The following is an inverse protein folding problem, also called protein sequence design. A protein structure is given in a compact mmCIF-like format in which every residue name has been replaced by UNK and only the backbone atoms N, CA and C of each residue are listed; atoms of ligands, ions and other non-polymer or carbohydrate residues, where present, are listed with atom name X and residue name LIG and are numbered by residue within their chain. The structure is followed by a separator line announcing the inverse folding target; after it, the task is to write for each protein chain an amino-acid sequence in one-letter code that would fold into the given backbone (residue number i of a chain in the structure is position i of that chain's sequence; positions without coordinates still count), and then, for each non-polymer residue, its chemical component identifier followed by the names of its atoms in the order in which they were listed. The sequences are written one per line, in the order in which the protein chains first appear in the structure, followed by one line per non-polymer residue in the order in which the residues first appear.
data_IF_458594395824
#
_entry.id   IF_458594395824
#
_cell.length_a   1.000
_cell.length_b   1.000
_cell.length_c   1.000
_cell.angle_alpha   90.00
_cell.angle_beta   90.00
_cell.angle_gamma   90.00
#
_symmetry.space_group_name_H-M   'P 1'
#
loop_
_entity.id
_entity.type
_entity.pdbx_description
1 polymer ?
#
# COMPACT_ATOMS: atom_id res chain seq x y z
N UNK A 1 -2.16 -73.07 0.99
CA UNK A 1 -2.98 -71.96 0.99
C UNK A 1 -2.22 -70.21 1.46
N UNK A 2 -1.39 -69.65 1.08
CA UNK A 2 -0.82 -68.72 1.21
C UNK A 2 -1.71 -67.46 0.57
N UNK A 3 -2.14 -66.55 1.30
CA UNK A 3 -2.28 -65.06 0.26
C UNK A 3 -0.81 -64.07 0.40
N UNK A 4 -0.85 -64.19 -0.87
CA UNK A 4 0.28 -63.35 -1.17
C UNK A 4 -0.56 -61.72 -1.15
N UNK A 5 0.17 -61.10 -0.31
CA UNK A 5 -0.40 -59.33 -0.20
C UNK A 5 0.98 -58.63 -0.95
N UNK A 6 -0.17 -57.93 -1.91
CA UNK A 6 0.44 -57.01 -2.86
C UNK A 6 0.71 -55.57 -2.41
N UNK A 7 1.89 -55.47 -2.19
CA UNK A 7 2.85 -54.20 -2.18
C UNK A 7 2.19 -52.95 -3.21
N UNK A 8 1.37 -51.70 -2.27
CA UNK A 8 1.09 -50.77 -3.36
C UNK A 8 2.26 -49.54 -4.00
N UNK A 9 2.86 -50.01 -5.23
CA UNK A 9 3.53 -49.18 -5.54
C UNK A 9 3.08 -48.09 -6.61
N UNK A 10 2.30 -47.65 -6.23
CA UNK A 10 1.54 -46.23 -6.84
C UNK A 10 2.18 -45.24 -5.93
N UNK A 11 2.01 -45.02 -4.57
CA UNK A 11 1.87 -44.46 -3.63
C UNK A 11 3.82 -43.76 -3.55
N UNK A 12 4.47 -44.76 -4.31
CA UNK A 12 6.27 -44.58 -4.32
C UNK A 12 7.09 -43.66 -5.68
N UNK A 13 5.39 -43.29 -6.22
CA UNK A 13 5.72 -42.86 -7.67
C UNK A 13 5.29 -41.47 -7.63
N UNK A 14 3.94 -41.20 -6.83
CA UNK A 14 3.50 -39.67 -6.46
C UNK A 14 4.27 -39.45 -6.23
N UNK A 15 4.79 -39.76 -4.39
CA UNK A 15 5.92 -38.75 -3.49
C UNK A 15 7.70 -38.33 -4.48
N UNK A 16 8.09 -39.41 -5.60
CA UNK A 16 8.99 -38.63 -6.71
C UNK A 16 8.25 -38.36 -7.41
N UNK A 17 6.97 -37.79 -8.03
CA UNK A 17 6.76 -36.85 -9.54
C UNK A 17 6.49 -35.56 -8.05
N UNK A 18 6.12 -35.44 -7.29
CA UNK A 18 5.68 -34.46 -6.05
C UNK A 18 7.08 -34.22 -5.47
N UNK A 19 8.02 -34.79 -5.45
CA UNK A 19 9.66 -34.29 -4.92
C UNK A 19 10.34 -34.02 -6.32
N UNK A 20 10.42 -33.82 -7.38
CA UNK A 20 10.49 -33.86 -8.65
C UNK A 20 9.90 -32.38 -9.17
N UNK A 21 8.27 -32.12 -9.26
CA UNK A 21 7.76 -30.93 -9.38
C UNK A 21 8.27 -29.91 -8.36
N UNK A 22 8.47 -30.26 -7.05
CA UNK A 22 9.18 -29.00 -6.09
C UNK A 22 10.18 -28.73 -6.71
N UNK A 23 11.12 -29.90 -6.73
CA UNK A 23 12.71 -29.53 -6.89
C UNK A 23 12.80 -28.59 -8.45
N UNK A 24 11.70 -28.77 -9.14
CA UNK A 24 11.90 -28.00 -10.34
C UNK A 24 11.21 -26.31 -10.17
N UNK A 25 10.35 -25.97 -9.22
CA UNK A 25 9.94 -24.76 -8.51
C UNK A 25 11.48 -24.40 -7.62
N UNK A 26 12.41 -24.93 -7.56
CA UNK A 26 13.63 -24.53 -6.96
C UNK A 26 14.79 -23.73 -8.00
N UNK A 27 14.53 -24.38 -9.29
CA UNK A 27 15.70 -23.43 -10.42
C UNK A 27 15.94 -22.10 -10.29
N UNK A 28 16.63 -21.21 -9.67
CA UNK A 28 17.27 -20.02 -10.05
C UNK A 28 16.73 -19.21 -11.20
N UNK A 29 16.72 -20.38 -12.31
CA UNK A 29 16.14 -19.84 -13.50
C UNK A 29 14.35 -19.56 -13.44
N UNK A 30 13.73 -20.60 -12.80
CA UNK A 30 11.73 -20.29 -12.47
C UNK A 30 12.00 -20.03 -11.57
N UNK A 31 12.92 -19.14 -10.45
CA UNK A 31 12.53 -17.77 -9.35
C UNK A 31 13.01 -16.43 -10.47
N UNK A 32 13.74 -16.62 -11.19
CA UNK A 32 13.94 -15.23 -12.26
C UNK A 32 12.80 -15.59 -13.61
N UNK A 33 12.12 -16.27 -13.50
CA UNK A 33 10.85 -16.27 -14.37
C UNK A 33 9.88 -15.84 -14.11
N UNK A 34 9.81 -16.08 -12.53
CA UNK A 34 8.28 -15.81 -11.54
C UNK A 34 8.02 -14.41 -11.27
N UNK A 35 9.64 -13.33 -10.96
CA UNK A 35 9.49 -12.48 -10.92
C UNK A 35 9.76 -11.35 -11.81
N UNK A 36 9.54 -11.81 -13.45
CA UNK A 36 10.08 -11.01 -14.32
C UNK A 36 8.82 -10.45 -14.68
N UNK A 37 8.73 -9.05 -15.17
CA UNK A 37 7.45 -8.44 -15.83
C UNK A 37 6.83 -8.91 -17.21
N UNK A 38 5.70 -9.44 -16.87
CA UNK A 38 4.82 -10.28 -18.31
C UNK A 38 4.16 -9.23 -18.29
N UNK A 39 3.63 -9.82 -19.61
CA UNK A 39 3.06 -9.74 -20.69
C UNK A 39 1.19 -9.24 -19.59
N UNK A 40 1.06 -10.04 -19.07
CA UNK A 40 -0.33 -10.32 -18.38
C UNK A 40 -0.55 -8.47 -17.45
N UNK A 41 0.73 -8.34 -16.44
CA UNK A 41 1.28 -7.07 -15.93
C UNK A 41 1.08 -5.78 -16.31
N UNK A 42 1.60 -6.14 -18.35
CA UNK A 42 1.30 -4.82 -18.92
C UNK A 42 0.07 -4.48 -19.24
N UNK A 43 -0.82 -5.72 -19.48
CA UNK A 43 -2.32 -5.55 -20.11
C UNK A 43 -2.96 -5.39 -18.61
N UNK A 44 -2.53 -5.21 -17.00
CA UNK A 44 -3.41 -5.24 -16.40
C UNK A 44 -3.24 -3.62 -15.86
N UNK A 45 -1.90 -3.04 -16.14
CA UNK A 45 -1.78 -2.40 -15.36
C UNK A 45 -2.09 -0.74 -16.20
N UNK A 46 -2.55 -1.37 -17.71
CA UNK A 46 -2.66 -0.50 -19.04
C UNK A 46 -3.91 -0.55 -19.30
N UNK A 47 -5.34 -1.80 -18.40
CA UNK A 47 -6.39 -1.28 -17.74
C UNK A 47 -6.96 -0.50 -16.69
N UNK A 48 -5.51 -0.92 -15.83
CA UNK A 48 -5.93 0.40 -14.30
C UNK A 48 -5.88 1.29 -15.14
N UNK A 49 -4.85 1.98 -15.95
CA UNK A 49 -4.77 3.53 -16.71
C UNK A 49 -5.76 3.77 -17.31
N UNK A 50 -6.34 2.75 -17.99
CA UNK A 50 -7.60 3.20 -19.18
C UNK A 50 -8.98 3.80 -18.25
N UNK A 51 -8.64 3.12 -16.98
CA UNK A 51 -9.78 3.71 -16.03
C UNK A 51 -9.77 4.60 -15.53
N UNK A 52 -8.33 4.90 -15.09
CA UNK A 52 -8.35 6.27 -14.28
C UNK A 52 -8.22 7.27 -15.73
N UNK A 53 -8.00 6.86 -16.70
CA UNK A 53 -7.60 7.86 -17.89
C UNK A 53 -9.40 8.32 -18.03
N UNK A 54 -10.45 7.51 -18.45
CA UNK A 54 -11.75 7.61 -18.08
C UNK A 54 -12.14 8.43 -17.07
N UNK A 55 -11.77 8.16 -15.87
CA UNK A 55 -12.17 9.07 -14.60
C UNK A 55 -11.48 10.75 -15.04
N UNK A 56 -10.56 11.18 -15.00
CA UNK A 56 -9.97 12.26 -16.01
C UNK A 56 -10.99 12.65 -16.62
N UNK A 57 -11.13 11.92 -18.42
CA UNK A 57 -11.49 12.51 -19.03
C UNK A 57 -13.00 13.25 -18.55
N UNK A 58 -13.74 12.29 -17.20
CA UNK A 58 -15.31 12.63 -17.04
C UNK A 58 -15.21 13.29 -15.88
N UNK A 59 -14.52 13.28 -15.28
CA UNK A 59 -13.63 14.92 -14.26
C UNK A 59 -13.78 15.97 -14.91
N UNK A 60 -12.84 16.15 -15.50
CA UNK A 60 -12.14 17.23 -16.64
C UNK A 60 -13.32 17.49 -17.48
N UNK A 61 -14.09 16.64 -17.73
CA UNK A 61 -15.28 16.78 -19.03
C UNK A 61 -16.00 17.45 -18.66
N UNK A 62 -17.12 17.06 -16.90
CA UNK A 62 -17.71 17.58 -16.06
C UNK A 62 -17.44 19.71 -15.63
N UNK A 63 -15.42 19.67 -15.60
CA UNK A 63 -15.63 20.71 -15.35
C UNK A 63 -15.29 21.74 -16.67
N UNK A 64 -15.12 21.66 -17.38
CA UNK A 64 -14.90 22.28 -18.61
C UNK A 64 -16.35 22.36 -19.52
N UNK A 65 -17.56 21.41 -19.36
CA UNK A 65 -18.73 21.41 -20.58
C UNK A 65 -19.60 22.08 -19.74
N UNK A 66 -19.63 21.45 -18.56
CA UNK A 66 -20.72 21.64 -17.63
C UNK A 66 -20.56 22.77 -16.37
N UNK A 67 -19.32 22.93 -15.36
CA UNK A 67 -19.07 23.76 -14.80
C UNK A 67 -18.80 25.07 -15.05
N UNK A 68 -17.62 25.33 -15.47
CA UNK A 68 -17.06 26.31 -16.49
C UNK A 68 -18.59 27.44 -17.26
N UNK A 69 -19.36 26.16 -18.11
CA UNK A 69 -20.19 27.66 -18.75
C UNK A 69 -21.21 27.62 -18.01
N UNK A 70 -21.02 27.29 -16.76
CA UNK A 70 -22.27 27.53 -16.27
C UNK A 70 -21.93 29.22 -15.28
N UNK A 71 -21.02 29.55 -15.17
CA UNK A 71 -20.20 30.96 -14.76
C UNK A 71 -20.84 30.93 -12.70
N UNK A 72 -20.91 29.72 -12.14
CA UNK A 72 -21.35 29.33 -11.02
C UNK A 72 -20.29 30.62 -10.22
N UNK A 73 -20.71 31.36 -8.89
CA UNK A 73 -19.96 32.12 -7.70
C UNK A 73 -20.43 31.44 -6.43
N UNK A 74 -19.56 31.39 -5.66
CA UNK A 74 -19.56 31.31 -4.50
C UNK A 74 -18.57 32.19 -3.85
N UNK A 75 -19.65 33.02 -2.97
CA UNK A 75 -19.59 34.45 -2.59
C UNK A 75 -19.04 35.38 -3.81
N UNK A 76 -17.94 35.93 -3.35
CA UNK A 76 -17.41 36.89 -4.13
C UNK A 76 -16.25 36.27 -5.54
N UNK A 77 -15.99 35.06 -5.24
CA UNK A 77 -15.38 33.95 -6.18
C UNK A 77 -15.87 32.70 -6.92
N UNK A 78 -15.24 32.71 -8.11
CA UNK A 78 -16.01 31.86 -9.32
C UNK A 78 -15.58 30.32 -8.91
N UNK A 79 -16.45 29.75 -9.27
CA UNK A 79 -16.67 28.35 -9.16
C UNK A 79 -16.50 28.13 -10.17
N UNK A 80 -15.18 27.22 -10.65
CA UNK A 80 -14.47 27.08 -11.74
C UNK A 80 -13.23 26.27 -12.08
N UNK A 81 -12.58 26.93 -12.75
CA UNK A 81 -11.43 25.85 -13.37
C UNK A 81 -10.53 25.81 -12.23
N UNK A 82 -10.59 27.28 -11.39
CA UNK A 82 -9.25 27.49 -10.72
C UNK A 82 -9.48 26.18 -9.04
N UNK A 83 -10.42 26.05 -8.81
CA UNK A 83 -11.15 25.17 -7.78
C UNK A 83 -11.21 24.05 -8.12
N UNK A 84 -11.53 23.73 -9.27
CA UNK A 84 -11.18 22.65 -10.21
C UNK A 84 -9.76 21.92 -10.57
N UNK A 85 -8.83 22.51 -10.40
CA UNK A 85 -7.44 22.11 -10.12
C UNK A 85 -7.03 22.53 -9.38
N UNK A 86 -7.24 22.89 -8.16
CA UNK A 86 -6.99 22.77 -6.84
C UNK A 86 -7.28 22.00 -5.89
N UNK A 87 -8.70 21.32 -6.32
CA UNK A 87 -9.37 19.97 -6.13
C UNK A 87 -8.47 18.73 -6.89
N UNK A 88 -8.12 18.66 -7.95
CA UNK A 88 -7.16 17.66 -8.78
C UNK A 88 -5.92 17.61 -8.04
N UNK A 89 -5.26 18.81 -7.25
CA UNK A 89 -4.04 18.72 -6.92
C UNK A 89 -3.49 18.68 -5.62
N UNK A 90 -4.93 18.49 -4.53
CA UNK A 90 -5.45 18.06 -3.26
C UNK A 90 -5.36 16.55 -3.32
N UNK A 91 -6.09 15.92 -4.60
CA UNK A 91 -5.99 14.59 -4.44
C UNK A 91 -4.91 13.70 -4.97
N UNK A 92 -4.11 14.67 -5.72
CA UNK A 92 -2.52 14.41 -6.39
C UNK A 92 -1.37 14.13 -4.87
N UNK A 93 -1.75 15.37 -3.98
CA UNK A 93 -0.89 15.48 -2.83
C UNK A 93 -1.36 14.61 -1.53
N UNK A 94 -2.58 14.33 -1.53
CA UNK A 94 -3.19 12.80 -0.68
C UNK A 94 -2.20 11.74 -0.68
N UNK A 95 -2.04 11.87 -2.43
CA UNK A 95 -1.52 9.94 -2.31
C UNK A 95 -0.08 10.17 -2.33
N UNK A 96 0.47 11.10 -1.84
CA UNK A 96 1.57 11.35 -1.06
C UNK A 96 1.80 11.04 0.48
N UNK A 97 0.52 11.52 0.96
CA UNK A 97 0.38 11.12 2.51
C UNK A 97 1.07 10.22 2.95
N UNK A 98 1.29 10.23 4.12
CA UNK A 98 2.18 9.10 4.62
C UNK A 98 2.14 7.57 4.81
N UNK A 99 0.34 7.46 5.45
CA UNK A 99 -0.36 6.69 5.94
C UNK A 99 -0.64 5.92 4.37
N UNK A 100 -0.77 6.49 2.96
CA UNK A 100 -1.18 5.79 1.88
C UNK A 100 0.13 5.37 1.65
N UNK A 101 1.50 5.55 1.44
CA UNK A 101 2.36 5.06 0.57
C UNK A 101 2.93 3.74 1.58
N UNK A 102 2.81 3.97 2.94
CA UNK A 102 3.14 2.94 3.56
C UNK A 102 1.86 1.82 3.99
N UNK A 103 0.79 1.97 3.57
CA UNK A 103 -0.21 1.02 3.36
C UNK A 103 -0.17 0.12 1.99
N UNK A 104 0.17 0.98 0.86
CA UNK A 104 0.82 0.34 -0.39
C UNK A 104 1.70 -0.34 -0.40
N UNK A 105 2.70 0.08 -0.48
CA UNK A 105 4.24 -0.46 -0.09
C UNK A 105 4.46 -1.73 1.14
N UNK A 106 4.20 -1.65 1.98
CA UNK A 106 4.26 -2.91 2.84
C UNK A 106 3.07 -3.99 2.36
N UNK A 107 2.16 -3.20 1.20
CA UNK A 107 1.02 -4.64 1.23
C UNK A 107 1.81 -5.23 0.00
N UNK A 108 2.16 -4.11 -1.08
CA UNK A 108 2.99 -5.22 -2.28
C UNK A 108 4.23 -5.56 -1.92
N UNK A 109 4.75 -5.34 -0.94
CA UNK A 109 6.09 -6.11 -0.56
C UNK A 109 5.19 -7.53 -0.08
N UNK A 110 4.75 -7.44 0.84
CA UNK A 110 4.06 -8.44 1.58
C UNK A 110 3.24 -9.75 0.49
N UNK A 111 2.62 -9.02 -0.28
CA UNK A 111 1.49 -9.88 -1.51
C UNK A 111 3.10 -10.50 -2.40
N UNK A 112 3.86 -9.72 -2.84
CA UNK A 112 4.98 -10.21 -3.86
C UNK A 112 5.64 -11.41 -2.68
N UNK A 113 6.03 -11.11 -1.37
CA UNK A 113 6.41 -12.32 -0.63
C UNK A 113 5.72 -13.96 -0.83
N UNK A 114 4.19 -13.47 -0.81
CA UNK A 114 3.50 -14.38 -1.22
C UNK A 114 4.11 -15.10 -2.38
N UNK A 115 4.42 -14.37 -3.44
CA UNK A 115 4.95 -15.02 -4.87
C UNK A 115 3.44 -14.42 -5.50
N UNK A 116 2.73 -13.12 -5.11
CA UNK A 116 1.89 -12.74 -5.70
C UNK A 116 2.07 -11.71 -6.55
N UNK A 117 1.28 -11.40 -7.42
CA UNK A 117 1.39 -10.18 -8.30
C UNK A 117 0.60 -8.60 -8.19
N UNK A 118 0.81 -8.29 -7.44
CA UNK A 118 -0.15 -7.11 -6.53
C UNK A 118 -0.02 -5.48 -7.09
N UNK A 119 0.43 -5.70 -8.78
CA UNK A 119 0.19 -4.41 -9.73
C UNK A 119 -1.09 -3.47 -9.39
N UNK A 120 -1.96 -4.04 -8.60
CA UNK A 120 -3.46 -3.50 -8.84
C UNK A 120 -3.05 -3.01 -7.55
N UNK A 121 -2.70 -2.45 -6.35
CA UNK A 121 -3.03 -2.40 -4.49
C UNK A 121 -3.39 -0.94 -4.46
N UNK A 122 -2.34 -0.01 -5.12
CA UNK A 122 -3.10 1.23 -5.09
C UNK A 122 -4.12 1.76 -5.69
N UNK A 123 -4.41 1.00 -7.35
CA UNK A 123 -5.44 1.34 -7.46
C UNK A 123 -6.75 0.58 -6.38
N UNK A 124 -6.69 -0.29 -6.06
CA UNK A 124 -7.64 -0.76 -4.95
C UNK A 124 -8.01 0.09 -4.03
N UNK A 125 -6.82 0.48 -3.61
CA UNK A 125 -6.52 1.27 -2.03
C UNK A 125 -7.37 2.58 -2.34
N UNK A 126 -6.73 3.62 -3.24
CA UNK A 126 -7.20 4.53 -3.95
C UNK A 126 -8.79 4.75 -4.46
N UNK A 127 -9.74 3.48 -5.05
CA UNK A 127 -10.77 3.46 -5.30
C UNK A 127 -11.98 3.60 -3.96
N UNK A 128 -11.26 2.54 -3.48
CA UNK A 128 -11.96 2.22 -1.50
C UNK A 128 -11.96 3.86 -0.64
N UNK A 129 -10.93 4.32 -0.76
CA UNK A 129 -10.79 5.50 -0.17
C UNK A 129 -11.78 6.99 -1.02
N UNK A 130 -11.31 6.61 -2.21
CA UNK A 130 -12.51 8.17 -2.97
C UNK A 130 -13.62 7.70 -3.29
N UNK A 131 -14.25 6.51 -2.87
CA UNK A 131 -15.52 6.43 -2.74
C UNK A 131 -16.36 6.77 -1.70
N UNK A 132 -15.26 7.32 -0.45
CA UNK A 132 -15.93 7.70 1.10
C UNK A 132 -16.16 8.75 0.70
N UNK A 133 -15.29 9.59 -0.17
CA UNK A 133 -15.20 11.28 -0.20
C UNK A 133 -16.66 11.51 -1.16
N UNK A 134 -16.28 10.77 -2.25
CA UNK A 134 -17.75 11.07 -3.27
C UNK A 134 -19.03 10.71 -2.69
N UNK A 135 -18.64 9.47 -1.90
CA UNK A 135 -19.80 9.40 -1.19
C UNK A 135 -20.57 10.71 -0.55
N UNK A 136 -19.45 10.98 0.22
CA UNK A 136 -20.06 12.06 1.32
C UNK A 136 -20.51 13.92 0.35
N UNK A 137 -19.37 13.73 -0.39
CA UNK A 137 -19.98 14.94 -1.65
C UNK A 137 -21.68 14.77 -2.05
N UNK A 138 -21.54 13.15 -2.20
CA UNK A 138 -23.11 13.50 -2.90
C UNK A 138 -24.02 13.89 -1.59
N UNK A 139 -24.08 13.54 -0.54
CA UNK A 139 -24.63 13.23 0.96
C UNK A 139 -24.66 15.12 0.71
N UNK A 140 -23.51 15.70 0.72
CA UNK A 140 -23.27 17.09 1.23
C UNK A 140 -24.54 18.01 -0.40
N UNK A 141 -24.43 17.51 -1.45
CA UNK A 141 -25.31 17.89 -2.90
C UNK A 141 -26.88 17.79 -2.22
N UNK A 142 -27.05 16.25 -1.94
CA UNK A 142 -28.25 16.17 -1.61
C UNK A 142 -28.63 17.15 -0.53
N UNK A 143 -27.99 18.09 -0.17
CA UNK A 143 -28.64 18.26 1.75
C UNK A 143 -28.60 18.01 3.20
N UNK A 144 -28.26 16.62 3.24
CA UNK A 144 -28.74 15.79 3.93
C UNK A 144 -28.15 16.55 5.54
N UNK A 145 -28.99 16.51 6.75
CA UNK A 145 -28.49 16.11 8.06
C UNK A 145 -27.63 15.62 8.42
N UNK A 146 -27.32 14.69 7.66
CA UNK A 146 -25.94 13.71 7.83
C UNK A 146 -24.65 14.35 7.43
N UNK A 147 -24.80 14.72 6.50
CA UNK A 147 -23.62 15.51 6.00
C UNK A 147 -22.87 16.85 6.72
N UNK A 148 -23.86 17.49 7.19
CA UNK A 148 -23.98 18.31 8.33
C UNK A 148 -23.09 18.00 9.73
N UNK A 149 -23.93 16.70 10.22
CA UNK A 149 -22.83 15.84 11.03
C UNK A 149 -21.38 15.73 10.71
N UNK A 150 -21.15 15.14 10.15
CA UNK A 150 -19.90 14.86 9.10
C UNK A 150 -18.76 15.63 9.23
N UNK A 151 -19.47 16.72 8.45
CA UNK A 151 -18.09 18.40 8.50
C UNK A 151 -18.69 18.67 9.33
N UNK A 152 -19.16 18.92 10.23
CA UNK A 152 -18.62 19.66 11.79
C UNK A 152 -18.20 19.06 12.93
N UNK A 153 -16.74 19.61 12.99
CA UNK A 153 -15.94 18.99 14.11
C UNK A 153 -16.12 18.89 15.53
N UNK A 154 -16.97 19.53 16.02
CA UNK A 154 -17.93 19.11 16.81
C UNK A 154 -19.01 18.54 17.47
N UNK A 155 -19.22 18.08 16.36
CA UNK A 155 -20.37 16.76 16.06
C UNK A 155 -19.83 15.28 16.40
N UNK A 156 -20.64 14.35 17.00
CA UNK A 156 -20.13 12.88 17.76
C UNK A 156 -19.99 12.18 16.69
N UNK A 157 -20.73 12.86 15.50
CA UNK A 157 -20.56 11.30 14.04
C UNK A 157 -19.19 11.91 13.86
N UNK A 158 -18.70 13.31 13.51
CA UNK A 158 -17.45 13.26 12.74
C UNK A 158 -15.95 12.94 14.10
N UNK A 159 -16.57 12.96 15.18
CA UNK A 159 -15.16 12.60 16.38
C UNK A 159 -15.13 10.64 16.10
N UNK A 160 -16.09 10.02 15.90
CA UNK A 160 -16.28 8.77 15.90
C UNK A 160 -15.59 8.14 14.71
N UNK A 161 -16.12 9.05 13.07
CA UNK A 161 -15.60 8.53 12.15
C UNK A 161 -13.93 9.11 12.26
N UNK A 162 -13.71 10.14 12.33
CA UNK A 162 -12.14 10.35 12.45
C UNK A 162 -11.47 9.36 13.77
N UNK A 163 -11.84 9.14 14.93
CA UNK A 163 -11.40 8.03 15.56
C UNK A 163 -11.32 6.57 14.98
N UNK A 164 -12.48 6.00 14.48
CA UNK A 164 -12.00 4.81 14.15
C UNK A 164 -11.21 4.87 12.76
N UNK A 165 -11.20 5.56 12.13
CA UNK A 165 -10.83 5.91 10.51
C UNK A 165 -8.78 6.12 11.06
N UNK A 166 -8.35 6.79 11.98
CA UNK A 166 -6.79 6.96 12.52
C UNK A 166 -6.71 5.33 13.43
N UNK A 167 -7.36 5.10 14.16
CA UNK A 167 -7.06 4.02 14.98
C UNK A 167 -7.18 2.25 13.96
N UNK A 168 -8.10 2.28 13.06
CA UNK A 168 -7.61 1.79 11.60
C UNK A 168 -6.49 1.58 11.29
N UNK A 169 -6.32 2.88 10.29
CA UNK A 169 -5.11 3.22 9.40
C UNK A 169 -3.70 2.85 10.60
N UNK A 170 -3.53 3.82 12.09
CA UNK A 170 -2.27 2.68 12.76
C UNK A 170 -2.45 1.26 13.11
N UNK A 171 -3.37 0.80 13.26
CA UNK A 171 -3.28 -0.65 13.54
C UNK A 171 -2.96 -1.29 12.51
N UNK A 172 -3.76 -1.00 11.36
CA UNK A 172 -3.05 -1.88 10.03
C UNK A 172 -1.03 -1.52 9.84
N UNK A 173 -1.16 -0.15 9.92
CA UNK A 173 0.17 -0.11 9.49
C UNK A 173 1.23 -0.85 10.46
N UNK A 174 1.13 -0.59 12.11
CA UNK A 174 1.56 -1.74 12.69
C UNK A 174 1.55 -3.02 12.46
N UNK A 175 0.20 -3.82 12.16
CA UNK A 175 -0.03 -5.32 12.09
C UNK A 175 0.82 -5.78 10.68
N UNK A 176 1.03 -4.46 9.86
CA UNK A 176 1.43 -4.98 8.55
C UNK A 176 2.98 -4.77 8.13
N UNK A 177 3.58 -3.78 9.03
CA UNK A 177 4.59 -3.73 9.51
C UNK A 177 5.51 -4.75 10.37
N UNK A 178 4.50 -5.37 11.50
CA UNK A 178 4.54 -6.79 12.34
C UNK A 178 5.46 -7.73 11.54
N UNK A 179 4.57 -7.63 10.41
CA UNK A 179 4.64 -9.00 9.64
C UNK A 179 5.52 -8.91 8.52
N UNK A 180 6.29 -7.91 8.15
CA UNK A 180 7.37 -7.25 7.56
C UNK A 180 8.23 -8.41 8.42
N UNK A 181 8.49 -7.13 9.95
CA UNK A 181 9.66 -7.03 10.98
C UNK A 181 9.91 -9.10 10.56
N UNK A 182 8.91 -10.04 10.71
CA UNK A 182 9.08 -11.44 10.96
C UNK A 182 9.91 -12.06 9.80
N UNK A 183 9.59 -11.63 8.91
CA UNK A 183 10.19 -12.09 7.54
C UNK A 183 11.19 -11.52 6.93
N UNK A 184 11.41 -10.05 7.51
CA UNK A 184 12.97 -9.85 7.76
C UNK A 184 13.67 -10.18 8.87
N UNK A 185 13.51 -10.55 10.27
CA UNK A 185 14.08 -11.19 10.85
C UNK A 185 14.53 -12.92 9.98
N UNK A 186 13.62 -13.61 9.31
CA UNK A 186 14.15 -14.73 9.16
C UNK A 186 15.40 -14.95 8.39
N UNK A 187 14.82 -13.57 6.63
CA UNK A 187 15.64 -13.67 6.08
C UNK A 187 17.26 -13.65 6.81
N UNK A 188 17.28 -12.53 7.89
CA UNK A 188 18.59 -12.16 8.28
C UNK A 188 19.06 -13.63 9.12
N UNK A 189 18.21 -14.05 9.61
CA UNK A 189 19.27 -15.48 9.89
C UNK A 189 19.44 -16.63 9.05
N UNK A 190 18.81 -16.86 8.07
CA UNK A 190 19.70 -17.18 6.26
C UNK A 190 20.77 -16.04 6.16
N UNK A 191 20.81 -15.30 5.90
CA UNK A 191 21.93 -14.52 5.87
C UNK A 191 23.07 -14.79 6.26
N UNK A 192 22.72 -15.09 7.48
CA UNK A 192 23.89 -14.85 9.01
C UNK A 192 24.56 -16.25 8.57
N UNK A 193 23.56 -17.89 8.53
CA UNK A 193 24.15 -18.86 8.81
C UNK A 193 24.73 -18.96 7.09
N UNK A 194 24.40 -18.54 6.12
CA UNK A 194 24.98 -18.36 4.84
C UNK A 194 26.62 -17.93 4.98
N UNK A 195 26.98 -17.07 5.77
CA UNK A 195 28.24 -16.03 5.92
C UNK A 195 29.03 -16.94 6.71
N UNK A 196 27.96 -17.81 8.09
CA UNK A 196 28.99 -18.59 8.81
C UNK A 196 29.38 -19.97 8.20
N UNK A 197 29.31 -20.23 6.91
CA UNK A 197 29.09 -21.72 6.18
C UNK A 197 28.57 -22.59 5.81
N UNK A 198 27.58 -22.59 7.03
CA UNK A 198 26.57 -23.59 7.46
C UNK A 198 25.34 -23.38 6.84
N UNK A 199 25.84 -23.02 4.94
CA UNK A 199 24.69 -23.18 4.23
C UNK A 199 23.94 -24.72 3.81
N UNK A 200 22.56 -24.81 3.84
CA UNK A 200 21.95 -25.76 3.16
C UNK A 200 20.56 -25.23 2.37
N UNK A 201 20.83 -25.02 1.22
CA UNK A 201 19.39 -24.48 0.56
C UNK A 201 18.07 -24.82 0.74
N UNK A 202 17.94 -26.22 1.16
CA UNK A 202 16.77 -27.07 2.10
C UNK A 202 16.33 -26.27 2.66
N UNK A 203 17.37 -25.66 3.98
CA UNK A 203 17.06 -25.11 5.29
C UNK A 203 16.73 -23.53 4.62
N UNK A 204 17.15 -22.92 3.96
CA UNK A 204 16.07 -21.23 3.31
C UNK A 204 15.27 -21.76 2.84
N UNK A 205 15.27 -22.67 1.87
CA UNK A 205 13.31 -22.79 2.01
C UNK A 205 12.52 -23.37 3.26
N UNK A 206 13.02 -23.59 3.99
CA UNK A 206 12.10 -24.12 5.00
C UNK A 206 12.32 -22.93 6.17
N UNK A 207 13.19 -22.02 6.34
CA UNK A 207 13.02 -21.24 6.71
C UNK A 207 12.09 -19.82 6.12
N UNK A 208 12.11 -19.92 4.58
CA UNK A 208 11.13 -19.15 3.65
C UNK A 208 9.73 -19.51 3.83
N UNK A 209 9.73 -20.95 4.02
CA UNK A 209 8.45 -21.33 4.67
C UNK A 209 7.98 -22.00 5.82
N UNK A 210 8.61 -21.33 7.22
CA UNK A 210 8.58 -21.22 8.01
C UNK A 210 7.70 -20.30 8.23
N UNK A 211 6.82 -20.45 7.56
CA UNK A 211 4.98 -19.74 7.97
C UNK A 211 4.76 -20.50 8.91
N UNK A 212 5.03 -21.84 8.85
CA UNK A 212 4.11 -22.63 10.23
C UNK A 212 3.63 -22.08 11.88
N UNK A 213 4.93 -21.24 11.85
CA UNK A 213 4.24 -20.86 13.55
C UNK A 213 3.69 -19.29 13.04
N UNK A 214 3.73 -18.91 12.20
CA UNK A 214 2.88 -17.66 12.01
C UNK A 214 1.72 -17.66 11.44
N UNK A 215 1.52 -19.08 10.66
CA UNK A 215 0.21 -19.30 9.94
C UNK A 215 -0.68 -19.43 11.37
N UNK A 216 0.10 -20.36 12.37
CA UNK A 216 -0.62 -20.82 13.71
C UNK A 216 -1.22 -19.25 14.68
N UNK A 217 -0.44 -18.69 14.69
CA UNK A 217 -0.06 -17.83 15.79
C UNK A 217 -1.61 -16.53 14.59
N UNK A 218 -0.75 -16.10 13.36
CA UNK A 218 -1.19 -15.03 12.92
C UNK A 218 -2.09 -15.26 11.34
N UNK A 219 -1.99 -16.56 11.38
CA UNK A 219 -3.07 -17.27 9.93
C UNK A 219 -4.31 -16.61 9.84
N UNK A 220 -4.75 -16.40 10.79
CA UNK A 220 -6.22 -15.28 10.90
C UNK A 220 -5.83 -13.83 10.12
N UNK A 221 -5.00 -13.29 10.34
CA UNK A 221 -4.29 -12.29 10.24
C UNK A 221 -3.64 -11.61 9.06
N UNK A 222 -2.63 -12.62 8.87
CA UNK A 222 -1.82 -13.12 7.62
C UNK A 222 -3.43 -13.28 6.46
N UNK A 223 -3.88 -13.91 6.57
CA UNK A 223 -4.91 -14.23 5.36
C UNK A 223 -5.52 -12.74 5.21
N UNK A 224 -5.42 -11.83 6.31
CA UNK A 224 -6.51 -10.70 5.92
C UNK A 224 -6.39 -9.58 4.26
N UNK A 225 -5.37 -9.79 4.26
CA UNK A 225 -4.87 -9.12 2.65
C UNK A 225 -4.16 -10.32 2.28
N UNK A 226 -4.79 -11.40 1.17
CA UNK A 226 -4.17 -12.14 0.17
C UNK A 226 -4.54 -11.96 -1.33
N UNK A 227 -4.77 -10.90 -1.28
CA UNK A 227 -5.09 -10.21 -2.98
C UNK A 227 -5.72 -8.73 -2.67
N UNK A 228 -5.02 -8.09 -3.88
CA UNK A 228 -5.28 -6.63 -4.19
C UNK A 228 -6.33 -6.07 -4.06
N UNK A 229 -7.15 -6.58 -4.02
CA UNK A 229 -8.40 -6.23 -4.52
C UNK A 229 -9.24 -6.00 -2.58
N UNK A 230 -9.03 -6.60 -2.31
CA UNK A 230 -8.89 -6.62 -0.39
C UNK A 230 -8.25 -5.26 -0.02
N UNK A 231 -7.61 -4.48 -0.48
CA UNK A 231 -7.04 -2.91 -0.45
C UNK A 231 -8.19 -2.05 -0.85
N UNK A 232 -9.49 -2.85 -1.64
CA UNK A 232 -10.53 -1.63 -1.95
C UNK A 232 -11.34 -1.34 0.11
N UNK A 233 -11.94 -2.35 0.39
CA UNK A 233 -12.37 -2.41 2.01
C UNK A 233 -11.66 -1.23 2.95
N UNK A 234 -10.16 -1.39 2.99
CA UNK A 234 -9.22 -1.04 3.72
C UNK A 234 -8.94 -0.02 3.28
N UNK A 235 -8.91 0.74 2.10
CA UNK A 235 -9.23 2.46 1.61
C UNK A 235 -10.24 2.98 2.03
N UNK A 236 -11.62 2.38 1.77
CA UNK A 236 -12.19 2.88 2.05
C UNK A 236 -12.79 3.06 3.81
N UNK A 237 -12.10 1.86 4.37
CA UNK A 237 -12.01 2.51 6.20
C UNK A 237 -11.21 3.72 6.16
N UNK A 238 -9.92 3.55 5.85
CA UNK A 238 -9.05 4.95 5.56
C UNK A 238 -9.86 6.36 5.20
N UNK A 239 -10.15 6.42 4.43
CA UNK A 239 -10.84 7.45 3.70
C UNK A 239 -12.30 7.67 4.83
N UNK A 240 -12.91 7.18 5.97
CA UNK A 240 -13.55 7.37 7.06
C UNK A 240 -12.74 8.04 7.99
N UNK A 241 -11.46 8.32 8.17
CA UNK A 241 -10.63 9.18 9.12
C UNK A 241 -11.13 10.91 8.99
N UNK A 242 -11.07 11.36 8.24
CA UNK A 242 -11.09 12.72 7.71
C UNK A 242 -10.69 13.76 8.22
N UNK A 243 -8.76 12.97 8.55
CA UNK A 243 -8.05 13.61 9.58
C UNK A 243 -6.91 13.86 8.83
N UNK A 244 -6.86 14.45 7.51
CA UNK A 244 -6.19 15.17 6.33
C UNK A 244 -6.54 16.30 6.31
N UNK A 245 -5.73 17.42 5.88
CA UNK A 245 -6.18 18.86 5.47
C UNK A 245 -6.39 19.06 4.23
N UNK A 246 -5.67 17.94 3.64
CA UNK A 246 -6.67 18.09 1.86
C UNK A 246 -7.85 17.47 1.53
N UNK A 247 -8.30 16.36 2.39
CA UNK A 247 -9.69 15.88 2.80
C UNK A 247 -10.94 16.91 3.47
N UNK A 248 -10.26 17.85 4.23
CA UNK A 248 -11.14 18.60 5.34
C UNK A 248 -11.72 19.99 4.14
N UNK A 249 -10.38 20.35 3.09
CA UNK A 249 -10.41 21.65 2.22
C UNK A 249 -11.32 20.93 1.18
N UNK A 250 -10.84 19.96 0.37
CA UNK A 250 -12.15 19.86 -0.03
C UNK A 250 -13.58 19.73 0.30
N UNK A 251 -13.64 19.03 1.49
CA UNK A 251 -15.12 18.94 1.65
C UNK A 251 -15.47 20.24 1.99
N UNK A 252 -14.51 21.72 2.52
CA UNK A 252 -15.14 22.90 2.52
C UNK A 252 -15.83 22.89 1.41
N UNK A 253 -14.75 23.09 0.57
CA UNK A 253 -15.26 23.85 -1.27
C UNK A 253 -16.42 23.17 -1.59
N UNK A 254 -17.03 21.71 -0.93
CA UNK A 254 -17.99 21.61 -1.73
C UNK A 254 -19.24 21.53 -1.26
N UNK A 255 -19.22 21.69 0.33
CA UNK A 255 -19.89 22.43 1.35
C UNK A 255 -20.38 23.92 1.03
N UNK A 256 -19.32 24.97 0.58
CA UNK A 256 -19.42 26.25 -0.02
C UNK A 256 -20.31 25.93 -1.00
N UNK A 257 -20.47 25.18 -1.95
CA UNK A 257 -20.79 25.07 -3.09
C UNK A 257 -22.23 24.75 -3.30
N UNK A 258 -22.58 23.82 -2.64
CA UNK A 258 -24.00 23.26 -1.73
C UNK A 258 -24.54 24.38 -0.91
N UNK A 259 -24.12 25.10 0.33
CA UNK A 259 -24.68 26.75 0.67
C UNK A 259 -25.19 27.32 -0.15
N UNK A 260 -24.21 27.60 -1.55
CA UNK A 260 -24.45 28.87 -2.37
C UNK A 260 -25.58 28.26 -3.49
N UNK A 261 -26.32 26.72 -2.98
CA UNK A 261 -27.15 26.39 -4.48
C UNK A 261 -26.67 25.86 -5.67
N UNK A 262 -25.49 25.61 -5.88
CA UNK A 262 -25.19 24.64 -6.91
C UNK A 262 -25.77 24.10 -7.11
N UNK A 263 -25.80 23.13 -8.53
CA UNK A 263 -26.27 21.93 -8.84
C UNK A 263 -25.02 20.20 -8.69
N UNK A 264 -25.71 19.89 -8.50
CA UNK A 264 -25.38 18.39 -7.38
C UNK A 264 -24.22 18.19 -8.38
N UNK A 265 -23.86 18.49 -9.56
CA UNK A 265 -22.94 18.04 -10.50
C UNK A 265 -21.70 18.81 -10.45
N UNK A 266 -21.91 19.87 -10.21
CA UNK A 266 -20.86 20.92 -10.13
C UNK A 266 -20.42 20.77 -8.32
N UNK A 267 -21.09 20.75 -7.60
CA UNK A 267 -20.07 19.99 -6.26
C UNK A 267 -19.45 19.28 -6.54
N UNK A 268 -19.77 17.68 -7.33
CA UNK A 268 -19.13 16.45 -7.57
C UNK A 268 -18.18 16.70 -8.33
N UNK A 269 -18.24 17.30 -8.99
CA UNK A 269 -16.88 17.75 -9.70
C UNK A 269 -15.66 17.74 -9.04
N UNK A 270 -15.24 18.68 -8.00
CA UNK A 270 -14.62 18.60 -7.20
C UNK A 270 -13.97 17.25 -6.64
N UNK A 271 -14.85 15.90 -5.82
CA UNK A 271 -14.27 14.98 -5.49
C UNK A 271 -13.52 13.80 -6.74
N UNK A 272 -14.44 13.93 -7.83
CA UNK A 272 -13.93 13.69 -9.26
C UNK A 272 -12.71 13.82 -9.42
N UNK A 273 -12.41 14.79 -8.97
CA UNK A 273 -11.16 15.34 -10.00
C UNK A 273 -9.76 15.22 -8.46
N UNK A 274 -10.67 15.07 -7.50
CA UNK A 274 -9.39 15.00 -6.47
C UNK A 274 -9.19 13.26 -6.46
N UNK A 275 -10.03 12.45 -6.59
CA UNK A 275 -9.93 11.00 -6.68
C UNK A 275 -9.51 10.69 -8.11
N UNK A 276 -9.30 11.01 -9.42
CA UNK A 276 -8.81 11.06 -10.22
C UNK A 276 -7.30 11.51 -10.31
N UNK A 277 -6.75 12.24 -9.42
CA UNK A 277 -5.42 12.69 -8.84
C UNK A 277 -4.59 11.75 -8.33
N UNK A 278 -5.35 11.63 -7.29
CA UNK A 278 -5.00 10.76 -6.03
C UNK A 278 -5.19 8.87 -6.43
N UNK A 279 -6.17 8.56 -7.27
CA UNK A 279 -5.75 7.19 -8.18
C UNK A 279 -4.69 7.43 -8.96
N UNK A 280 -4.61 8.12 -9.70
CA UNK A 280 -3.24 8.11 -10.33
C UNK A 280 -2.12 8.00 -9.87
N UNK A 281 -1.78 8.26 -8.82
CA UNK A 281 -0.76 8.86 -8.31
C UNK A 281 -0.37 7.53 -7.20
N UNK A 282 -1.39 6.90 -6.84
CA UNK A 282 -1.34 5.68 -5.86
C UNK A 282 -1.08 4.40 -6.70
N UNK A 283 -1.93 4.61 -7.76
CA UNK A 283 -1.73 3.46 -9.23
C UNK A 283 -0.45 3.37 -9.82
N UNK A 284 0.43 4.88 -9.69
CA UNK A 284 2.02 4.66 -9.99
C UNK A 284 2.69 4.28 -8.95
N UNK A 285 2.33 4.46 -7.83
CA UNK A 285 3.32 4.33 -7.08
C UNK A 285 3.10 2.43 -6.54
N UNK A 286 2.18 2.00 -6.49
CA UNK A 286 1.91 0.65 -6.25
C UNK A 286 2.45 0.11 -7.55
N UNK A 287 2.10 0.17 -8.66
CA UNK A 287 2.91 -0.20 -9.82
C UNK A 287 4.80 0.07 -9.76
N UNK A 288 4.75 1.06 -9.06
CA UNK A 288 6.21 1.33 -9.17
C UNK A 288 7.17 0.43 -8.27
N UNK A 289 6.51 -0.12 -7.27
CA UNK A 289 6.80 -0.27 -6.01
C UNK A 289 6.52 -2.17 -6.48
N UNK A 290 5.89 -2.68 -7.26
CA UNK A 290 5.59 -3.88 -7.61
C UNK A 290 6.95 -4.04 -8.93
N UNK A 291 7.17 -3.02 -9.78
CA UNK A 291 8.25 -3.00 -10.19
C UNK A 291 9.61 -3.40 -9.75
N UNK A 292 10.04 -2.49 -9.08
CA UNK A 292 11.21 -2.38 -8.18
C UNK A 292 11.56 -3.51 -6.88
N UNK A 293 10.56 -4.01 -6.77
CA UNK A 293 10.35 -5.49 -5.68
C UNK A 293 10.63 -6.88 -6.84
N UNK A 294 10.04 -6.43 -7.99
CA UNK A 294 9.91 -7.45 -8.82
C UNK A 294 11.72 -7.40 -9.35
N UNK A 295 12.97 -6.35 -9.86
CA UNK A 295 14.15 -6.39 -9.91
C UNK A 295 14.51 -7.15 -8.67
N UNK A 296 15.00 -6.30 -7.34
CA UNK A 296 15.25 -6.79 -6.31
C UNK A 296 14.72 -8.57 -5.88
N UNK A 297 14.02 -8.68 -6.16
CA UNK A 297 13.49 -10.49 -5.96
C UNK A 297 14.48 -11.67 -6.96
N UNK A 298 14.82 -11.00 -8.49
CA UNK A 298 15.02 -11.35 -9.59
C UNK A 298 16.53 -12.76 -8.88
N UNK A 299 16.86 -12.39 -8.10
CA UNK A 299 18.32 -12.97 -7.91
C UNK A 299 18.50 -13.26 -6.58
N UNK A 300 18.88 -13.94 -5.79
CA UNK A 300 19.13 -15.22 -4.19
C UNK A 300 19.63 -13.55 -3.29
N UNK A 301 21.01 -13.47 -3.86
CA UNK A 301 22.04 -12.49 -3.25
C UNK A 301 21.47 -11.31 -3.05
N UNK A 302 20.68 -10.26 -4.60
CA UNK A 302 20.34 -9.34 -4.34
C UNK A 302 19.13 -9.27 -3.26
N UNK A 303 18.14 -10.23 -3.31
CA UNK A 303 16.72 -10.77 -2.58
C UNK A 303 17.41 -10.09 -0.78
N UNK A 304 18.30 -10.89 -0.78
CA UNK A 304 18.82 -10.58 0.51
C UNK A 304 19.08 -9.12 0.85
N UNK A 305 20.09 -8.40 0.10
CA UNK A 305 20.64 -7.14 0.13
C UNK A 305 19.22 -6.30 0.06
N UNK A 306 18.43 -6.24 -0.90
CA UNK A 306 17.01 -5.39 -0.89
C UNK A 306 16.28 -5.73 0.24
N UNK A 307 16.15 -6.49 0.58
CA UNK A 307 15.07 -7.15 1.76
C UNK A 307 15.48 -6.48 2.57
N UNK A 308 16.78 -6.37 3.06
CA UNK A 308 17.38 -5.80 4.27
C UNK A 308 17.33 -4.77 4.66
N UNK A 309 17.94 -3.80 2.93
CA UNK A 309 17.42 -2.36 2.92
C UNK A 309 16.18 -1.81 2.93
N UNK A 310 15.38 -2.66 2.08
CA UNK A 310 14.25 -1.60 1.69
C UNK A 310 13.26 -2.03 2.22
N UNK A 311 12.85 -3.51 2.88
CA UNK A 311 12.30 -3.43 3.81
C UNK A 311 12.27 -2.95 5.33
N UNK A 312 13.47 -3.11 5.70
CA UNK A 312 13.82 -2.92 6.90
C UNK A 312 13.40 -0.90 6.87
N UNK A 313 13.51 -0.57 5.71
CA UNK A 313 13.15 0.78 5.93
C UNK A 313 11.57 0.91 5.82
N UNK A 314 10.83 0.53 4.88
CA UNK A 314 9.10 0.16 4.95
C UNK A 314 8.87 -0.02 6.42
N UNK A 315 9.26 -0.96 7.18
CA UNK A 315 8.86 -1.30 8.25
C UNK A 315 9.17 0.02 9.45
N UNK A 316 10.22 0.90 9.39
CA UNK A 316 10.38 1.72 9.96
C UNK A 316 9.44 2.81 10.17
N UNK A 317 9.51 3.28 8.40
CA UNK A 317 8.32 4.36 7.96
C UNK A 317 6.80 3.81 8.76
N UNK A 318 6.24 2.99 8.18
CA UNK A 318 4.98 2.55 9.31
C UNK A 318 5.08 2.03 10.81
N UNK A 319 6.26 2.05 11.28
CA UNK A 319 6.07 2.03 12.56
C UNK A 319 5.76 3.85 13.26
N UNK A 320 6.89 4.36 12.97
CA UNK A 320 6.80 5.38 12.73
C UNK A 320 5.32 6.29 12.77
N UNK A 321 4.99 6.04 11.30
CA UNK A 321 3.73 6.77 10.90
C UNK A 321 2.38 6.06 12.27
N UNK A 322 2.54 5.04 11.89
CA UNK A 322 1.31 3.86 13.30
C UNK A 322 1.36 4.64 14.24
N UNK A 323 3.00 5.12 14.79
CA UNK A 323 3.06 5.32 16.34
C UNK A 323 2.04 7.10 16.32
N UNK A 324 2.62 7.94 15.40
CA UNK A 324 1.63 9.37 15.51
C UNK A 324 0.68 8.76 15.44
N UNK A 325 -0.39 7.89 14.96
CA UNK A 325 -1.85 8.42 14.37
C UNK A 325 -2.02 7.59 15.71
N UNK A 326 -1.96 6.47 16.62
CA UNK A 326 -2.30 5.76 17.69
C UNK A 326 -1.63 6.49 18.79
N UNK A 327 -0.83 7.14 19.17
CA UNK A 327 -0.71 8.44 20.16
C UNK A 327 -1.60 9.37 20.26
N UNK A 328 -1.53 9.75 18.69
CA UNK A 328 -2.71 10.89 18.65
C UNK A 328 -4.14 10.57 18.96
N UNK A 329 -4.55 9.37 18.81
CA UNK A 329 -5.60 9.23 19.43
C UNK A 329 -5.79 9.04 20.80
N UNK A 330 -4.62 8.28 21.50
CA UNK A 330 -4.68 8.16 22.93
C UNK A 330 -4.67 9.10 23.74
N UNK A 331 -3.48 10.45 23.10
CA UNK A 331 -3.48 11.61 23.41
C UNK A 331 -4.95 12.62 23.49
N UNK A 332 -5.49 12.48 22.98
CA UNK A 332 -7.32 13.20 22.40
C UNK A 332 -7.75 12.02 23.20
N UNK A 333 -7.83 10.72 23.38
CA UNK A 333 -9.26 10.11 23.95
C UNK A 333 -9.14 10.52 25.72
N UNK A 334 -7.39 10.02 25.92
CA UNK A 334 -7.45 9.83 27.19
C UNK A 334 -6.75 11.34 28.33
N UNK A 335 -7.04 12.52 27.21
CA UNK A 335 -6.33 13.36 28.07
C UNK A 335 -5.37 13.76 28.62
N UNK A 336 -4.06 13.18 27.77
CA UNK A 336 -2.70 12.88 28.24
C UNK A 336 -2.27 14.42 28.04
N UNK A 337 -1.43 14.94 29.11
CA UNK A 337 -0.89 16.20 29.03
C UNK A 337 0.63 16.09 28.94
N UNK A 338 1.39 15.20 28.76
CA UNK A 338 2.62 15.20 29.31
C UNK A 338 3.34 15.50 27.98
N UNK A 339 4.86 15.99 28.21
CA UNK A 339 5.20 16.68 27.19
C UNK A 339 5.68 15.69 25.50
N UNK A 340 5.91 14.34 26.12
CA UNK A 340 6.11 13.75 25.07
C UNK A 340 5.00 13.03 24.41
N UNK A 341 3.94 12.65 24.73
CA UNK A 341 2.63 12.45 23.76
C UNK A 341 1.97 13.82 22.98
N UNK A 342 1.92 14.73 23.50
CA UNK A 342 1.67 15.89 23.25
C UNK A 342 3.15 16.38 21.92
N UNK A 343 4.00 16.15 22.38
CA UNK A 343 5.04 16.68 20.98
C UNK A 343 4.87 15.25 19.97
N UNK A 344 4.61 13.97 20.16
CA UNK A 344 3.83 13.37 19.01
C UNK A 344 3.31 13.89 18.16
N UNK A 345 1.99 14.23 19.34
CA UNK A 345 0.70 14.51 18.58
C UNK A 345 0.66 15.29 17.55
N UNK A 346 1.24 16.34 18.16
CA UNK A 346 1.55 17.39 17.05
C UNK A 346 2.36 17.72 16.03
N UNK A 347 2.98 16.26 15.89
CA UNK A 347 3.60 16.31 14.60
C UNK A 347 2.60 15.94 13.82
N UNK A 348 3.61 17.18 12.58
CA UNK A 348 2.59 17.65 11.26
C UNK A 348 2.90 16.41 10.39
N UNK A 349 2.17 15.31 9.78
CA UNK A 349 2.74 14.19 8.77
C UNK A 349 1.91 15.08 7.27
N UNK A 350 1.65 15.97 7.36
CA UNK A 350 0.74 16.84 6.15
C UNK A 350 2.14 16.60 5.06
N UNK A 351 3.24 16.90 4.99
CA UNK A 351 4.54 16.99 4.46
C UNK A 351 5.24 15.50 4.51
N UNK A 352 5.25 14.87 5.61
CA UNK A 352 6.12 14.15 5.70
C UNK A 352 6.13 12.76 4.69
N UNK A 353 4.87 12.45 3.84
CA UNK A 353 5.05 11.93 2.90
C UNK A 353 5.66 12.15 1.71
N UNK A 354 6.22 13.37 1.16
CA UNK A 354 6.98 13.47 0.40
C UNK A 354 8.35 13.39 0.96
N UNK A 355 8.88 13.22 2.13
CA UNK A 355 10.11 12.81 2.96
C UNK A 355 10.06 11.67 2.25
N UNK A 356 9.28 10.98 2.82
CA UNK A 356 9.71 9.68 2.48
C UNK A 356 9.83 9.05 1.38
N UNK A 357 9.06 9.35 0.09
CA UNK A 357 9.32 9.19 -1.00
C UNK A 357 10.39 9.50 -1.44
N UNK A 358 11.10 10.73 -0.80
CA UNK A 358 12.57 11.28 -1.50
C UNK A 358 13.73 10.11 -0.55
N UNK A 359 13.36 9.99 0.84
CA UNK A 359 14.21 9.06 1.72
C UNK A 359 14.16 7.35 0.43
N UNK A 360 13.07 7.10 0.05
CA UNK A 360 12.43 5.74 -0.39
C UNK A 360 13.65 5.89 -2.27
N UNK A 361 13.42 6.49 -2.73
CA UNK A 361 13.77 6.79 -3.93
C UNK A 361 15.72 6.95 -3.31
N UNK A 362 15.83 7.92 -2.73
CA UNK A 362 17.68 8.00 -2.23
C UNK A 362 18.36 6.47 -1.67
N UNK A 363 17.36 6.09 -1.07
CA UNK A 363 17.61 4.91 0.13
C UNK A 363 18.13 3.43 -1.27
N UNK A 364 16.97 3.73 -2.31
CA UNK A 364 16.96 2.85 -3.08
C UNK A 364 18.08 2.99 -4.64
N UNK A 365 18.27 4.14 -4.69
CA UNK A 365 19.27 4.71 -5.85
C UNK A 365 20.94 4.78 -5.03
N UNK A 366 20.88 4.85 -3.74
CA UNK A 366 22.09 4.36 -2.93
C UNK A 366 22.44 2.74 -2.89
N UNK A 367 21.57 1.81 -2.63
CA UNK A 367 21.56 0.52 -2.69
C UNK A 367 21.84 -0.15 -3.83
N UNK A 368 20.83 0.32 -4.94
CA UNK A 368 21.47 0.48 -6.56
C UNK A 368 23.60 0.71 -6.92
N UNK A 369 23.84 1.42 -6.33
CA UNK A 369 24.82 2.14 -6.62
C UNK A 369 25.67 1.55 -5.97
N UNK A 370 25.47 1.43 -4.61
CA UNK A 370 26.73 0.73 -3.58
C UNK A 370 26.56 -0.92 -4.33
N UNK A 371 25.27 -1.69 -4.93
CA UNK A 371 25.42 -2.74 -5.15
C UNK A 371 26.42 -3.00 -6.87
N UNK A 372 26.20 -1.67 -7.22
CA UNK A 372 27.31 -1.72 -8.63
C UNK A 372 28.56 -2.13 -8.24
N UNK A 373 29.03 -0.60 -7.91
CA UNK A 373 30.47 -0.48 -7.28
C UNK A 373 30.98 -0.96 -6.09
N UNK A 374 30.13 -1.72 -5.60
CA UNK A 374 30.91 -2.36 -4.37
C UNK A 374 31.41 -4.06 -4.81
N UNK A 375 30.36 -4.03 -5.96
CA UNK A 375 30.22 -5.59 -7.05
C UNK A 375 29.90 -6.62 -5.87
N UNK A 376 28.66 -6.42 -5.03
CA UNK A 376 28.36 -7.26 -3.87
C UNK A 376 28.26 -8.79 -4.89
N UNK A 377 27.43 -8.90 -5.82
CA UNK A 377 27.08 -10.07 -6.44
C UNK A 377 28.34 -11.17 -6.11
N UNK A 378 29.65 -10.48 -7.13
CA UNK A 378 31.06 -11.41 -7.21
C UNK A 378 31.44 -11.06 -5.34
N UNK A 379 31.23 -10.65 -4.48
CA UNK A 379 31.91 -10.53 -3.19
C UNK A 379 31.31 -11.87 -2.52
N UNK A 380 29.92 -11.63 -2.67
CA UNK A 380 28.87 -12.98 -2.39
C UNK A 380 28.59 -14.46 -2.88
N UNK A 381 28.71 -14.45 -3.72
CA UNK A 381 28.63 -15.19 -5.20
C UNK A 381 29.35 -16.94 -3.78
N UNK A 382 28.79 -17.31 -3.19
CA UNK A 382 29.29 -18.56 -2.71
C UNK A 382 30.26 -19.31 -3.51
N UNK A 383 31.90 -19.54 -3.39
CA UNK A 383 32.37 -20.16 -3.92
C UNK A 383 32.14 -22.09 -3.94
N UNK A 384 31.96 -22.28 -5.19
CA UNK A 384 31.45 -23.87 -5.30
C UNK A 384 32.39 -24.16 -4.26
N UNK A 385 32.12 -25.42 -3.52
CA UNK A 385 32.96 -26.24 -2.38
C UNK A 385 33.92 -26.80 -3.72
N UNK A 386 35.17 -26.45 -3.67
CA UNK A 386 36.12 -27.47 -4.20
C UNK A 386 35.87 -28.73 -3.67
N UNK A 387 34.88 -29.57 -4.89
CA UNK A 387 35.23 -31.19 -4.89
C UNK A 387 36.80 -31.25 -4.84
N UNK A 388 37.04 -32.12 -3.54
CA UNK A 388 38.58 -32.76 -3.58
C UNK A 388 37.39 -34.20 -3.31
#
# INVERSE_FOLDING_TARGET
MHPQARRPATASHELIHEVLERDRMTDPADLRATFRWRREDTVRTAVLMAVIAALHVVAFGILFLLVVPGHYEVGDKAFGIGLGITAYTLGMRHAFDADHIAAIDNTTRKLMADGKRPVSVGFWFALGHSSVVVLLALLIAGGTQLAGRVMNEGSSTHQVLGFLGTTISGTFLYLIAALNLVALVGILRVFRAMRAGSYDERELEQHLDSRGFMNRVLGRLTKSISRPGQMYPLGFLFGLGFDTATEVTLMVMAGSGAAAGLPWYAILCLPLLFAAGMSLFDTLDGTFMNFAYQWAFSNPVRKVFYNLTITGLSIAVAFFIGTIELVGVLHEKLDLRDDVTTWIADLDLDNVGYVIVGLFVVVWAAAVAYWKLAKVEQRWAVRPADTR
#
